data_IF_395537888704
#
_entry.id   IF_395537888704
#
_cell.length_a   1.000
_cell.length_b   1.000
_cell.length_c   1.000
_cell.angle_alpha   90.00
_cell.angle_beta   90.00
_cell.angle_gamma   90.00
#
_symmetry.space_group_name_H-M   'P 1'
#
loop_
_entity.id
_entity.type
_entity.pdbx_description
1 polymer ?
#
# COMPACT_ATOMS: atom_id res chain seq x y z
N UNK A 1 5.24 5.73 -15.62
CA UNK A 1 5.58 4.48 -14.42
C UNK A 1 4.43 3.36 -14.72
N UNK A 2 5.15 2.28 -14.80
CA UNK A 2 3.97 0.86 -14.67
C UNK A 2 4.62 0.11 -13.22
N UNK A 3 3.64 -0.15 -12.19
CA UNK A 3 3.55 -0.81 -11.14
C UNK A 3 2.80 -1.49 -11.27
N UNK A 4 2.72 -2.39 -10.63
CA UNK A 4 1.44 -3.51 -9.67
C UNK A 4 1.82 -3.71 -8.38
N UNK A 5 0.85 -3.40 -7.64
CA UNK A 5 0.37 -3.65 -5.97
C UNK A 5 -0.69 -4.76 -6.00
N UNK A 6 -0.05 -5.59 -5.16
CA UNK A 6 -0.68 -6.95 -4.88
C UNK A 6 -0.38 -6.96 -2.93
N UNK A 7 -1.64 -7.24 -2.58
CA UNK A 7 -1.77 -7.12 -1.27
C UNK A 7 -1.64 -8.97 -1.09
N UNK A 8 -1.35 -9.09 0.32
CA UNK A 8 -1.18 -10.47 0.82
C UNK A 8 -2.60 -10.71 1.01
N UNK A 9 -3.26 -10.06 1.61
CA UNK A 9 -4.38 -10.36 2.39
C UNK A 9 -5.69 -9.07 1.47
N UNK A 10 -6.25 -9.07 1.19
CA UNK A 10 -7.55 -8.02 1.00
C UNK A 10 -8.34 -8.09 2.09
N UNK A 11 -8.32 -8.54 3.29
CA UNK A 11 -9.15 -8.04 4.34
C UNK A 11 -8.18 -8.82 5.44
N UNK A 12 -8.31 -7.35 6.13
CA UNK A 12 -7.12 -7.25 7.43
C UNK A 12 -7.83 -7.23 8.56
N UNK A 13 -7.37 -8.05 9.60
CA UNK A 13 -8.33 -7.54 10.85
C UNK A 13 -7.12 -6.86 11.66
N UNK A 14 -7.70 -6.32 12.83
CA UNK A 14 -6.76 -4.94 13.39
C UNK A 14 -5.92 -6.49 14.63
N UNK A 15 -4.18 -5.85 14.36
CA UNK A 15 -3.28 -6.69 15.41
C UNK A 15 -2.87 -7.50 13.83
N UNK A 16 -2.95 -7.66 12.46
CA UNK A 16 -2.38 -8.26 11.76
C UNK A 16 -1.69 -7.28 10.69
N UNK A 17 -0.54 -6.94 10.11
CA UNK A 17 0.39 -6.28 9.78
C UNK A 17 -0.55 -6.64 8.20
N UNK A 18 -0.09 -5.40 7.71
CA UNK A 18 -0.47 -4.73 5.96
C UNK A 18 0.81 -5.05 5.14
N UNK A 19 0.88 -6.46 4.43
CA UNK A 19 1.83 -6.85 3.80
C UNK A 19 1.56 -6.51 2.41
N UNK A 20 2.28 -5.22 1.62
CA UNK A 20 2.19 -5.38 -0.05
C UNK A 20 3.59 -5.49 -0.90
N UNK A 21 2.85 -6.37 -2.14
CA UNK A 21 3.97 -6.62 -3.12
C UNK A 21 4.01 -5.54 -3.96
N UNK A 22 4.81 -4.43 -4.35
CA UNK A 22 4.69 -3.74 -5.48
C UNK A 22 6.51 -4.00 -6.34
N UNK A 23 5.50 -4.17 -7.38
CA UNK A 23 6.56 -5.11 -8.84
C UNK A 23 6.36 -4.28 -9.78
N UNK A 24 7.63 -3.41 -10.08
CA UNK A 24 7.80 -3.15 -11.04
C UNK A 24 8.23 -3.50 -12.47
N UNK A 25 7.10 -3.10 -13.50
CA UNK A 25 7.04 -3.78 -14.83
C UNK A 25 7.85 -3.25 -16.02
N UNK A 26 8.27 -1.93 -15.67
CA UNK A 26 9.24 -1.13 -16.56
C UNK A 26 10.83 -1.64 -15.71
N UNK A 27 11.44 -0.95 -16.54
CA UNK A 27 13.02 -1.02 -15.79
C UNK A 27 13.30 0.17 -14.92
N UNK A 28 12.69 0.96 -14.71
CA UNK A 28 12.96 1.91 -14.41
C UNK A 28 13.16 1.66 -12.41
N UNK A 29 14.15 2.62 -12.08
CA UNK A 29 14.93 2.80 -10.65
C UNK A 29 14.65 3.87 -9.67
N UNK A 30 13.42 4.62 -10.13
CA UNK A 30 12.97 5.40 -9.53
C UNK A 30 12.70 5.28 -7.85
N UNK A 31 12.57 6.18 -7.01
CA UNK A 31 11.91 5.95 -5.84
C UNK A 31 10.55 6.14 -5.42
N UNK A 32 9.79 5.14 -4.89
CA UNK A 32 8.47 5.33 -5.29
C UNK A 32 7.30 5.79 -3.68
N UNK A 33 6.22 6.34 -4.27
CA UNK A 33 5.73 7.03 -2.64
C UNK A 33 4.60 6.30 -2.79
N UNK A 34 4.14 4.95 -1.98
CA UNK A 34 3.32 4.43 -1.24
C UNK A 34 2.25 5.39 -0.80
N UNK A 35 0.94 5.48 -1.10
CA UNK A 35 -0.41 6.01 -0.37
C UNK A 35 -1.09 5.29 -0.22
N UNK A 36 -1.90 5.45 1.39
CA UNK A 36 -3.19 4.75 1.73
C UNK A 36 -4.29 5.84 1.76
N UNK A 37 -5.43 5.69 1.56
CA UNK A 37 -6.38 6.54 1.62
C UNK A 37 -7.31 5.77 2.05
N UNK A 38 -8.40 6.57 2.34
CA UNK A 38 -9.81 6.07 3.30
C UNK A 38 -10.96 6.35 1.95
N UNK A 39 -12.20 6.10 2.56
CA UNK A 39 -13.17 6.29 1.91
C UNK A 39 -13.39 7.36 1.33
N UNK A 40 -13.07 8.63 1.59
CA UNK A 40 -13.31 9.93 1.36
C UNK A 40 -12.11 10.55 1.09
N UNK A 41 -11.37 9.58 0.37
CA UNK A 41 -10.22 9.98 -0.51
C UNK A 41 -8.80 10.81 0.34
N UNK A 42 -9.18 10.84 1.46
CA UNK A 42 -7.88 11.46 2.09
C UNK A 42 -6.45 10.64 2.64
N UNK A 43 -5.56 11.20 2.45
CA UNK A 43 -4.32 10.29 2.26
C UNK A 43 -4.40 10.35 4.02
N UNK A 44 -4.05 8.99 4.95
CA UNK A 44 -3.41 8.62 6.08
C UNK A 44 -2.45 8.16 6.44
N UNK A 45 -2.12 7.55 5.09
CA UNK A 45 -0.22 6.80 5.50
C UNK A 45 0.14 7.12 4.25
N UNK A 46 1.65 7.35 4.30
CA UNK A 46 2.40 7.25 3.04
C UNK A 46 3.80 6.84 3.51
N UNK A 47 4.40 5.78 2.47
CA UNK A 47 5.64 5.27 2.89
C UNK A 47 6.82 5.36 1.67
N UNK A 48 7.63 5.62 2.19
CA UNK A 48 8.48 6.12 0.51
C UNK A 48 9.23 4.40 0.48
N UNK A 49 9.30 4.22 -1.00
CA UNK A 49 10.00 2.88 -1.26
C UNK A 49 10.50 2.89 -2.35
N UNK A 50 12.17 2.21 -1.48
CA UNK A 50 13.18 2.38 -2.36
C UNK A 50 13.60 2.28 -3.97
N UNK A 51 14.20 2.83 -4.70
CA UNK A 51 14.62 2.18 -6.41
C UNK A 51 15.32 0.94 -6.86
N UNK A 52 15.44 0.53 -6.23
CA UNK A 52 17.05 -0.48 -6.13
C UNK A 52 16.41 -2.12 -6.12
N UNK A 53 15.52 -1.88 -6.47
CA UNK A 53 14.66 -3.31 -6.21
C UNK A 53 13.24 -3.64 -7.77
N UNK A 54 13.64 -4.90 -8.14
CA UNK A 54 12.31 -4.87 -9.19
C UNK A 54 10.95 -5.73 -8.55
N UNK A 55 11.32 -6.14 -6.96
CA UNK A 55 10.41 -6.43 -6.49
C UNK A 55 10.57 -5.84 -5.08
N UNK A 56 9.63 -5.37 -4.17
CA UNK A 56 9.57 -4.28 -2.85
C UNK A 56 8.50 -4.87 -2.14
N UNK A 57 8.81 -5.32 -1.01
CA UNK A 57 7.84 -6.09 -0.28
C UNK A 57 7.48 -5.18 1.19
N UNK A 58 6.44 -4.58 1.20
CA UNK A 58 6.72 -3.36 2.15
C UNK A 58 5.61 -4.00 3.12
N UNK A 59 5.71 -3.49 4.22
CA UNK A 59 5.08 -3.78 6.01
C UNK A 59 4.64 -2.48 6.41
N UNK A 60 3.45 -2.60 6.60
CA UNK A 60 2.63 -1.79 7.71
C UNK A 60 2.69 -2.28 8.66
N UNK A 61 2.98 -2.01 9.70
CA UNK A 61 3.00 -2.86 11.31
C UNK A 61 1.82 -2.74 11.66
N UNK A 62 1.20 -3.63 12.42
CA UNK A 62 0.09 -3.55 13.26
C UNK A 62 -0.14 -2.46 14.02
N UNK A 63 0.97 -1.81 14.69
CA UNK A 63 0.61 -1.03 15.46
C UNK A 63 0.29 0.10 14.49
N UNK A 64 1.02 0.75 13.57
CA UNK A 64 0.49 2.04 12.73
C UNK A 64 -0.87 1.17 12.07
N UNK A 65 -1.85 1.06 12.52
CA UNK A 65 -3.13 0.58 11.77
C UNK A 65 -4.30 1.08 12.75
N UNK A 66 -3.93 0.46 14.18
CA UNK A 66 -4.37 0.23 15.19
C UNK A 66 -5.63 1.73 15.37
N UNK A 67 -5.09 3.09 14.85
CA UNK A 67 -5.90 4.28 14.88
C UNK A 67 -6.79 4.62 14.04
N UNK A 68 -6.99 3.23 12.81
CA UNK A 68 -7.65 3.23 11.38
C UNK A 68 -9.11 2.62 11.66
N UNK A 69 -9.77 3.95 11.67
CA UNK A 69 -11.35 3.16 11.64
C UNK A 69 -11.58 2.17 10.42
N UNK A 70 -12.62 0.88 10.99
CA UNK A 70 -12.88 0.20 10.18
C UNK A 70 -13.29 0.36 8.68
N UNK A 71 -13.21 -0.39 7.90
CA UNK A 71 -13.75 0.48 6.34
C UNK A 71 -12.94 -0.01 5.11
N UNK A 72 -12.61 0.36 3.99
CA UNK A 72 -12.33 0.39 3.02
C UNK A 72 -11.05 1.26 2.61
N UNK A 73 -9.97 0.81 2.09
CA UNK A 73 -8.71 1.55 2.01
C UNK A 73 -8.18 1.24 0.63
N UNK A 74 -7.66 2.23 0.04
CA UNK A 74 -7.06 1.98 -1.29
C UNK A 74 -5.78 2.34 -0.82
N UNK A 75 -4.62 1.63 -1.85
CA UNK A 75 -3.25 1.95 -1.96
C UNK A 75 -3.26 2.66 -3.20
N UNK A 76 -2.62 3.27 -3.38
CA UNK A 76 -2.28 3.84 -4.86
C UNK A 76 -0.23 4.22 -5.06
N UNK A 77 0.52 4.13 -5.79
CA UNK A 77 1.34 4.88 -5.90
C UNK A 77 1.45 6.11 -6.94
N UNK A 78 2.20 6.91 -6.70
CA UNK A 78 2.47 8.63 -7.15
C UNK A 78 2.77 8.22 -8.20
N UNK A 79 2.47 9.08 -9.56
CA UNK A 79 2.14 8.58 -11.03
C UNK A 79 2.30 7.25 -11.43
N UNK A 80 1.43 6.88 -10.68
CA UNK A 80 1.01 5.32 -11.50
C UNK A 80 -0.52 5.34 -11.65
N UNK A 81 -1.36 4.77 -12.68
CA UNK A 81 -2.85 4.57 -12.13
C UNK A 81 -2.99 3.23 -11.73
N UNK A 82 -2.38 2.36 -11.19
CA UNK A 82 -2.39 1.32 -10.35
C UNK A 82 -2.92 1.73 -9.11
N UNK A 83 -4.14 1.36 -9.22
CA UNK A 83 -4.33 1.12 -7.51
C UNK A 83 -5.02 -0.48 -6.81
N UNK A 84 -4.82 -0.88 -6.04
CA UNK A 84 -5.58 -1.60 -4.74
C UNK A 84 -6.06 -1.34 -3.74
N UNK A 85 -6.80 -2.26 -3.15
CA UNK A 85 -7.78 -2.02 -2.19
C UNK A 85 -7.94 -3.46 -1.02
N UNK A 86 -8.01 -3.07 0.03
CA UNK A 86 -8.36 -3.91 1.35
C UNK A 86 -9.18 -2.88 2.54
N UNK A 87 -9.78 -4.25 3.22
CA UNK A 87 -10.89 -3.64 3.92
C UNK A 87 -10.56 -4.12 5.63
N UNK A 88 -10.42 -3.39 6.61
CA UNK A 88 -10.31 -3.41 7.71
C UNK A 88 -11.26 -3.60 8.48
N UNK A 89 -11.21 -4.93 9.45
CA UNK A 89 -12.46 -5.40 10.14
C UNK A 89 -12.05 -5.58 11.94
N UNK A 90 -12.79 -5.86 12.29
CA UNK A 90 -12.44 -6.03 13.89
C UNK A 90 -12.32 -7.67 14.36
#
# INVERSE_FOLDING_TARGET
MTVEITLEKSIIKYGEDIIVLIKRIDSSDEPLSLTIHDESDDSIYAIGVSGDKNIDRVVIPSIDIEQWDCGKYFLRIFGSKYSSSFELIN
#
